data_IF_716615213514
#
_entry.id   IF_716615213514
#
_cell.length_a   1.000
_cell.length_b   1.000
_cell.length_c   1.000
_cell.angle_alpha   90.00
_cell.angle_beta   90.00
_cell.angle_gamma   90.00
#
_symmetry.space_group_name_H-M   'P 1'
#
loop_
_entity.id
_entity.type
_entity.pdbx_description
1 polymer ?
#
# COMPACT_ATOMS: atom_id res chain seq x y z
N UNK A 1 -48.91 43.99 39.07
CA UNK A 1 -47.92 42.84 38.87
C UNK A 1 -46.52 42.83 38.08
N UNK A 2 -45.50 42.71 39.34
CA UNK A 2 -44.02 42.60 38.78
C UNK A 2 -43.80 41.41 38.24
N UNK A 3 -42.74 41.32 37.38
CA UNK A 3 -41.57 40.67 36.73
C UNK A 3 -41.15 41.26 35.43
N UNK A 4 -40.31 41.99 35.83
CA UNK A 4 -38.43 41.37 35.64
C UNK A 4 -38.23 40.91 33.94
N UNK A 5 -37.47 41.62 33.40
CA UNK A 5 -36.53 42.51 33.70
C UNK A 5 -35.27 42.19 33.05
N UNK A 6 -34.02 43.25 32.87
CA UNK A 6 -32.43 42.71 32.62
C UNK A 6 -33.13 43.22 30.43
N UNK A 7 -31.60 44.01 30.26
CA UNK A 7 -30.04 44.04 29.86
C UNK A 7 -29.96 42.68 28.97
N UNK A 8 -29.37 42.75 27.94
CA UNK A 8 -27.79 43.81 27.56
C UNK A 8 -27.46 42.96 26.47
N UNK A 9 -26.84 43.56 25.71
CA UNK A 9 -25.39 43.43 24.89
C UNK A 9 -25.67 42.64 23.82
N UNK A 10 -25.13 43.39 22.32
CA UNK A 10 -24.26 42.99 21.52
C UNK A 10 -22.99 41.98 21.18
N UNK A 11 -22.89 41.45 20.51
CA UNK A 11 -21.81 41.16 19.92
C UNK A 11 -21.87 39.92 18.34
N UNK A 12 -21.98 40.91 17.04
CA UNK A 12 -22.07 40.34 16.46
C UNK A 12 -20.87 39.11 16.28
N UNK A 13 -20.39 37.93 16.13
CA UNK A 13 -18.95 37.29 15.79
C UNK A 13 -19.34 36.72 14.17
N UNK A 14 -18.45 37.81 13.35
CA UNK A 14 -18.00 37.11 11.73
C UNK A 14 -17.05 36.04 12.20
N UNK A 15 -18.32 35.02 11.75
CA UNK A 15 -16.96 33.11 11.64
C UNK A 15 -16.51 33.60 10.55
N UNK A 16 -15.45 33.74 10.20
CA UNK A 16 -14.36 33.52 8.99
C UNK A 16 -14.34 32.11 8.55
N UNK A 17 -15.27 31.58 7.45
CA UNK A 17 -15.14 29.90 7.02
C UNK A 17 -13.87 29.85 6.73
N UNK A 18 -12.67 29.08 7.08
CA UNK A 18 -11.54 28.51 6.78
C UNK A 18 -11.92 27.50 6.10
N UNK A 19 -11.50 27.65 4.80
CA UNK A 19 -11.68 26.25 3.95
C UNK A 19 -10.34 25.60 4.27
N UNK A 20 -10.70 24.42 5.26
CA UNK A 20 -9.48 23.54 5.14
C UNK A 20 -9.99 22.90 3.91
N UNK A 21 -8.34 22.72 3.37
CA UNK A 21 -7.57 21.79 2.52
C UNK A 21 -7.91 20.48 2.93
N UNK A 22 -8.87 19.79 1.86
CA UNK A 22 -8.90 18.29 1.86
C UNK A 22 -7.83 17.70 1.07
N UNK A 23 -6.45 18.17 1.90
CA UNK A 23 -5.49 16.53 2.12
C UNK A 23 -6.21 15.43 2.18
N UNK A 24 -6.57 14.64 1.11
CA UNK A 24 -6.79 13.23 0.96
C UNK A 24 -6.11 12.71 2.72
N UNK A 25 -6.89 12.49 3.46
CA UNK A 25 -6.29 11.35 4.82
C UNK A 25 -6.78 9.85 4.18
N UNK A 26 -6.21 9.02 3.53
CA UNK A 26 -6.82 7.81 3.01
C UNK A 26 -6.60 7.04 4.47
N UNK A 27 -7.45 6.64 5.15
CA UNK A 27 -7.86 5.57 5.91
C UNK A 27 -7.21 4.05 5.48
N UNK A 28 -6.43 3.56 6.25
CA UNK A 28 -5.69 2.55 6.25
C UNK A 28 -6.95 1.22 6.46
N UNK A 29 -7.01 0.48 5.52
CA UNK A 29 -7.90 -0.59 5.31
C UNK A 29 -7.63 -1.68 6.32
N UNK A 30 -8.43 -1.60 7.48
CA UNK A 30 -8.28 -3.09 8.58
C UNK A 30 -9.67 -3.91 8.51
N UNK A 31 -10.34 -3.90 7.87
CA UNK A 31 -11.67 -4.97 7.45
C UNK A 31 -12.92 -4.21 8.70
N UNK A 32 -13.45 -5.14 8.83
CA UNK A 32 -14.70 -4.94 9.59
C UNK A 32 -14.32 -5.20 11.31
N UNK A 33 -13.59 -6.19 11.41
CA UNK A 33 -13.22 -6.02 13.14
C UNK A 33 -11.24 -5.90 14.10
N UNK A 34 -10.70 -5.71 12.67
CA UNK A 34 -9.15 -5.71 12.85
C UNK A 34 -8.39 -6.43 11.74
N UNK A 35 -8.68 -7.38 10.81
CA UNK A 35 -7.84 -7.97 9.50
C UNK A 35 -8.90 -7.48 8.11
N UNK A 36 -8.12 -7.82 7.47
CA UNK A 36 -8.26 -7.28 5.79
C UNK A 36 -9.62 -8.40 5.76
N UNK A 37 -10.39 -8.93 4.75
CA UNK A 37 -10.95 -9.52 4.46
C UNK A 37 -10.38 -10.79 3.57
N UNK A 38 -10.38 -12.03 4.19
CA UNK A 38 -9.64 -13.09 3.73
C UNK A 38 -9.40 -13.66 2.39
N UNK A 39 -10.39 -13.20 1.81
CA UNK A 39 -10.24 -13.01 -0.26
C UNK A 39 -9.37 -12.49 -0.44
N UNK A 40 -9.34 -11.23 0.14
CA UNK A 40 -8.20 -9.92 -0.29
C UNK A 40 -6.77 -10.45 0.17
N UNK A 41 -6.67 -10.41 1.32
CA UNK A 41 -5.77 -11.61 1.55
C UNK A 41 -5.07 -12.53 1.29
N UNK A 42 -5.79 -13.29 0.61
CA UNK A 42 -5.24 -14.26 -0.34
C UNK A 42 -5.02 -13.53 -1.35
N UNK A 43 -5.21 -12.91 -2.16
CA UNK A 43 -5.22 -12.23 -3.26
C UNK A 43 -3.53 -11.61 -3.00
N UNK A 44 -3.53 -10.90 -2.04
CA UNK A 44 -1.97 -10.32 -1.75
C UNK A 44 -1.01 -11.29 -1.56
N UNK A 45 -1.49 -12.58 -0.95
CA UNK A 45 -0.78 -13.37 -0.64
C UNK A 45 -0.11 -14.66 -1.91
N UNK A 46 -1.06 -14.09 -2.60
CA UNK A 46 -0.70 -15.17 -3.93
C UNK A 46 0.01 -13.99 -4.97
N UNK A 47 0.14 -13.09 -4.60
CA UNK A 47 1.42 -12.23 -5.62
C UNK A 47 2.84 -12.32 -4.38
N UNK A 48 2.64 -12.06 -3.12
CA UNK A 48 3.49 -11.94 -1.82
C UNK A 48 5.18 -13.20 -1.86
N UNK A 49 3.98 -14.19 -2.03
CA UNK A 49 4.37 -15.22 -1.33
C UNK A 49 6.10 -16.08 -1.84
N UNK A 50 5.57 -15.71 -3.89
CA UNK A 50 6.87 -16.01 -5.02
C UNK A 50 7.89 -15.14 -4.37
N UNK A 51 7.35 -13.92 -4.51
CA UNK A 51 8.49 -12.34 -4.42
C UNK A 51 9.54 -12.86 -3.06
N UNK A 52 8.71 -13.22 -2.14
CA UNK A 52 8.90 -12.90 -0.53
C UNK A 52 10.38 -14.59 -0.88
N UNK A 53 9.81 -15.34 -1.61
CA UNK A 53 11.10 -16.27 -1.51
C UNK A 53 12.17 -16.03 -2.22
N UNK A 54 11.97 -15.13 -3.57
CA UNK A 54 12.62 -14.88 -4.37
C UNK A 54 13.63 -13.99 -3.58
N UNK A 55 13.43 -13.02 -2.35
CA UNK A 55 13.76 -11.77 -1.78
C UNK A 55 14.56 -12.51 -0.39
N UNK A 56 14.33 -13.37 0.32
CA UNK A 56 14.49 -13.94 1.34
C UNK A 56 15.49 -15.19 0.75
N UNK A 57 15.19 -15.82 0.17
CA UNK A 57 16.17 -17.13 -0.49
C UNK A 57 16.63 -16.95 -2.18
N UNK A 58 17.51 -16.12 -2.18
CA UNK A 58 18.20 -15.91 -3.47
C UNK A 58 19.00 -16.46 -4.19
N UNK A 59 18.89 -16.43 -5.37
CA UNK A 59 19.94 -17.31 -6.30
C UNK A 59 21.21 -16.52 -6.54
N UNK A 60 21.51 -15.05 -6.67
CA UNK A 60 21.92 -14.70 -6.82
C UNK A 60 22.86 -13.49 -5.10
N UNK A 61 24.01 -13.76 -5.45
CA UNK A 61 24.94 -13.30 -4.02
C UNK A 61 25.60 -12.14 -4.03
N UNK A 62 25.14 -11.40 -5.29
CA UNK A 62 25.99 -9.81 -5.44
C UNK A 62 24.47 -9.02 -5.73
N UNK A 63 24.92 -7.52 -5.48
CA UNK A 63 23.73 -6.52 -5.57
C UNK A 63 23.07 -6.50 -6.83
N UNK A 64 23.50 -6.30 -8.23
CA UNK A 64 22.77 -5.90 -9.50
C UNK A 64 22.48 -7.27 -9.99
N UNK A 65 22.80 -8.92 -9.33
CA UNK A 65 22.23 -10.34 -9.64
C UNK A 65 21.01 -10.30 -9.00
N UNK A 66 20.72 -10.18 -7.65
CA UNK A 66 20.02 -10.45 -7.23
C UNK A 66 18.76 -8.84 -7.59
N UNK A 67 18.94 -8.05 -8.27
CA UNK A 67 17.61 -7.32 -8.87
C UNK A 67 17.33 -7.82 -10.10
N UNK A 68 18.14 -8.08 -10.45
CA UNK A 68 17.88 -8.82 -11.90
C UNK A 68 17.09 -10.12 -12.04
N UNK A 69 17.69 -11.25 -10.79
CA UNK A 69 16.46 -12.31 -10.96
C UNK A 69 15.17 -12.33 -10.25
N UNK A 70 14.94 -11.05 -9.85
CA UNK A 70 13.46 -10.82 -9.02
C UNK A 70 12.51 -11.01 -10.56
N UNK A 71 11.33 -11.91 -10.55
CA UNK A 71 10.29 -11.99 -11.57
C UNK A 71 9.00 -11.17 -11.23
N UNK A 72 9.40 -10.09 -11.56
CA UNK A 72 8.00 -9.16 -11.48
C UNK A 72 8.15 -7.47 -12.44
N UNK A 73 6.99 -7.47 -12.55
CA UNK A 73 6.95 -6.07 -13.74
C UNK A 73 7.22 -4.66 -12.86
N UNK A 74 8.50 -4.08 -14.40
CA UNK A 74 9.47 -3.09 -13.77
C UNK A 74 8.43 -1.55 -13.71
N UNK A 75 8.52 -0.89 -13.30
CA UNK A 75 8.20 0.61 -13.15
C UNK A 75 9.14 1.75 -13.15
N UNK A 76 9.38 2.72 -14.20
CA UNK A 76 10.78 3.28 -14.05
C UNK A 76 10.55 4.56 -13.09
N UNK A 77 9.76 5.04 -12.50
CA UNK A 77 8.98 6.09 -11.97
C UNK A 77 8.34 6.98 -12.32
N UNK A 78 7.92 6.88 -14.08
CA UNK A 78 7.29 7.75 -15.11
C UNK A 78 5.66 7.61 -14.74
N UNK A 79 5.41 8.80 -15.30
CA UNK A 79 3.82 8.35 -15.63
C UNK A 79 3.48 7.95 -16.93
N UNK A 80 4.80 8.09 -17.71
CA UNK A 80 4.59 7.09 -18.80
C UNK A 80 4.48 5.98 -18.97
N UNK A 81 5.47 5.29 -18.08
CA UNK A 81 5.90 4.27 -17.87
C UNK A 81 4.62 3.41 -16.68
N UNK A 82 4.15 4.29 -16.39
CA UNK A 82 3.16 3.66 -15.25
C UNK A 82 1.56 3.39 -15.89
N UNK A 83 1.63 4.11 -17.10
CA UNK A 83 -0.03 3.93 -17.74
C UNK A 83 -0.10 2.49 -18.69
N UNK A 84 1.47 1.57 -18.56
CA UNK A 84 1.89 0.45 -19.61
C UNK A 84 1.62 -0.52 -18.59
N UNK A 85 1.36 -0.19 -17.02
CA UNK A 85 0.71 -1.23 -16.09
C UNK A 85 -0.17 -1.47 -15.90
N UNK A 86 -1.11 -2.90 -16.04
CA UNK A 86 -1.76 -3.48 -15.66
C UNK A 86 -2.01 -3.93 -14.56
N UNK A 87 -2.76 -2.57 -13.63
CA UNK A 87 -2.78 -2.83 -11.87
C UNK A 87 -4.36 -3.38 -11.24
N UNK A 88 -5.15 -3.14 -12.44
CA UNK A 88 -6.26 -3.56 -12.42
C UNK A 88 -6.93 -4.20 -12.19
N UNK A 89 -5.97 -5.46 -12.69
CA UNK A 89 -6.21 -7.14 -12.74
C UNK A 89 -5.35 -7.44 -11.30
N UNK A 90 -4.62 -6.92 -10.95
CA UNK A 90 -3.89 -7.26 -9.60
C UNK A 90 -2.20 -7.40 -10.09
N UNK A 91 -1.29 -7.65 -9.40
CA UNK A 91 -0.20 -7.78 -9.75
C UNK A 91 0.90 -7.49 -8.97
N UNK A 92 2.68 -7.42 -9.19
CA UNK A 92 3.71 -6.77 -8.52
C UNK A 92 4.09 -5.95 -9.53
N UNK A 93 4.54 -4.71 -8.76
CA UNK A 93 5.59 -3.39 -9.62
C UNK A 93 6.70 -3.63 -8.69
N UNK A 94 7.96 -3.57 -8.99
CA UNK A 94 9.41 -3.03 -8.84
C UNK A 94 9.68 -1.66 -9.13
N UNK A 95 9.99 -1.01 -7.74
CA UNK A 95 10.74 0.42 -8.45
C UNK A 95 11.45 0.73 -7.87
N UNK A 96 11.78 1.99 -7.21
CA UNK A 96 13.06 2.62 -6.95
C UNK A 96 14.38 1.64 -6.48
N UNK A 97 14.62 1.07 -7.43
CA UNK A 97 15.36 0.74 -7.00
C UNK A 97 17.32 0.64 -7.26
N UNK A 98 17.85 0.94 -6.27
CA UNK A 98 19.19 1.38 -5.91
C UNK A 98 20.47 0.15 -6.05
N UNK A 99 21.28 0.10 -6.20
CA UNK A 99 22.66 -0.90 -6.02
C UNK A 99 23.95 -0.14 -5.31
N UNK A 100 24.72 -0.73 -4.86
CA UNK A 100 26.09 -0.28 -4.58
C UNK A 100 26.80 -1.63 -4.58
N UNK A 101 28.57 -1.68 -4.57
CA UNK A 101 28.86 -2.51 -4.55
C UNK A 101 28.65 -3.95 -2.95
N UNK A 102 27.86 -3.49 -2.08
CA UNK A 102 27.73 -4.63 -1.05
C UNK A 102 26.32 -4.44 -0.91
N UNK A 103 25.21 -3.66 -1.75
CA UNK A 103 23.79 -3.61 -1.26
C UNK A 103 23.08 -3.39 -2.09
N UNK A 104 21.54 -3.53 -2.17
CA UNK A 104 20.65 -3.50 -2.80
C UNK A 104 19.31 -3.30 -2.61
N UNK A 105 18.76 -1.94 -2.81
CA UNK A 105 17.58 -1.68 -2.49
C UNK A 105 16.38 -1.49 -3.77
N UNK A 106 15.25 -1.78 -3.18
CA UNK A 106 13.89 -2.09 -4.00
C UNK A 106 12.55 -1.26 -3.05
N UNK A 107 11.73 -1.05 -3.99
CA UNK A 107 10.55 -0.52 -3.53
C UNK A 107 9.54 -1.76 -4.41
N UNK A 108 8.75 -2.24 -3.60
CA UNK A 108 7.83 -2.99 -3.92
C UNK A 108 6.30 -2.26 -4.25
N UNK A 109 5.17 -2.72 -4.84
CA UNK A 109 3.73 -1.56 -5.16
C UNK A 109 2.80 -3.78 -5.16
N UNK A 110 2.23 -3.98 -4.46
CA UNK A 110 1.66 -5.23 -4.75
C UNK A 110 -0.27 -4.98 -4.72
N UNK A 111 -0.93 -5.21 -5.87
CA UNK A 111 -2.54 -5.07 -5.88
C UNK A 111 -2.85 -6.48 -5.91
N UNK A 112 -4.08 -6.52 -4.98
CA UNK A 112 -5.46 -7.74 -5.14
C UNK A 112 -5.64 -8.38 -6.15
N UNK A 113 -5.49 -7.37 -7.51
CA UNK A 113 -6.69 -6.78 -8.31
C UNK A 113 -8.49 -7.32 -7.75
N UNK A 114 -9.52 -7.61 -8.62
CA UNK A 114 -10.47 -7.47 -8.42
C UNK A 114 -10.97 -8.53 -7.18
N UNK A 115 -12.02 -8.10 -6.15
CA UNK A 115 -12.36 -9.21 -5.63
C UNK A 115 -13.21 -9.89 -5.63
N UNK A 116 -13.77 -11.57 -5.86
CA UNK A 116 -14.63 -12.02 -6.87
C UNK A 116 -15.89 -11.79 -5.47
N UNK A 117 -17.01 -12.06 -5.93
CA UNK A 117 -18.39 -11.55 -5.59
C UNK A 117 -18.88 -13.37 -5.09
N UNK A 118 -17.88 -13.39 -3.55
CA UNK A 118 -18.48 -14.22 -2.85
C UNK A 118 -18.70 -14.02 -1.32
N UNK A 119 -19.06 -14.38 -0.72
CA UNK A 119 -19.49 -14.12 0.93
C UNK A 119 -18.07 -13.98 1.57
N UNK A 120 -18.05 -13.51 2.54
CA UNK A 120 -16.64 -13.10 3.60
C UNK A 120 -16.41 -14.58 4.03
N UNK A 121 -15.51 -14.92 4.57
CA UNK A 121 -15.03 -16.13 5.21
C UNK A 121 -16.56 -16.40 6.42
N UNK A 122 -16.45 -15.48 7.01
CA UNK A 122 -17.86 -15.36 7.56
C UNK A 122 -19.52 -16.09 7.39
N UNK A 123 -19.31 -16.23 6.01
CA UNK A 123 -20.37 -16.27 5.36
C UNK A 123 -21.66 -14.86 5.23
N UNK A 124 -20.84 -13.84 5.83
CA UNK A 124 -21.92 -12.29 5.25
C UNK A 124 -21.26 -11.91 4.19
N UNK A 125 -22.66 -11.14 3.79
CA UNK A 125 -22.23 -10.42 1.87
C UNK A 125 -20.79 -9.50 3.05
N UNK A 126 -20.45 -8.78 1.74
CA UNK A 126 -19.11 -8.31 1.86
C UNK A 126 -19.34 -6.97 1.50
N UNK A 127 -18.82 -5.76 2.45
CA UNK A 127 -18.96 -4.47 2.54
C UNK A 127 -17.59 -3.98 2.66
N UNK A 128 -16.55 -3.64 1.48
CA UNK A 128 -15.68 -3.16 1.56
C UNK A 128 -15.20 -2.84 0.12
N UNK A 129 -13.96 -2.09 0.08
CA UNK A 129 -13.06 -2.01 -1.10
C UNK A 129 -13.09 -3.26 -2.21
N UNK A 130 -13.19 -2.54 -3.35
CA UNK A 130 -13.37 -3.91 -4.63
C UNK A 130 -11.88 -4.66 -4.72
N UNK A 131 -10.93 -3.84 -4.33
CA UNK A 131 -9.52 -4.03 -4.54
C UNK A 131 -8.63 -3.87 -3.10
N UNK A 132 -7.86 -4.15 -2.50
CA UNK A 132 -6.46 -3.67 -2.18
C UNK A 132 -5.02 -3.58 -2.44
N UNK A 133 -4.20 -2.64 -1.98
CA UNK A 133 -3.15 -2.63 -2.10
C UNK A 133 -2.15 -2.05 -1.78
N UNK A 134 -0.96 -2.46 -1.29
CA UNK A 134 0.50 -2.39 -0.27
C UNK A 134 2.00 -2.27 -1.14
N UNK A 135 2.40 -1.08 -0.40
CA UNK A 135 3.98 -1.10 -0.97
C UNK A 135 4.98 -0.76 0.50
N UNK A 136 6.06 -1.26 0.12
CA UNK A 136 7.26 -1.18 1.08
C UNK A 136 8.51 -1.74 0.70
N UNK A 137 9.80 -0.97 1.53
CA UNK A 137 11.01 -1.60 0.46
C UNK A 137 11.40 -2.68 1.24
N UNK A 138 12.27 -3.13 0.10
CA UNK A 138 13.35 -4.17 0.72
C UNK A 138 14.94 -3.41 0.50
N UNK A 139 16.01 -3.98 1.59
CA UNK A 139 17.23 -3.70 1.19
C UNK A 139 17.67 -4.71 1.81
N UNK A 140 18.62 -5.31 0.94
CA UNK A 140 19.57 -6.27 1.14
C UNK A 140 21.10 -6.27 1.10
N UNK A 141 21.40 -6.37 2.42
CA UNK A 141 22.91 -6.12 2.47
C UNK A 141 24.07 -7.74 2.02
N UNK A 142 25.03 -7.58 1.49
CA UNK A 142 25.72 -8.46 0.80
C UNK A 142 27.10 -8.67 1.36
N UNK A 143 27.55 -10.26 2.07
CA UNK A 143 28.83 -10.13 2.34
C UNK A 143 29.84 -11.31 1.73
N UNK A 144 31.08 -11.17 1.86
CA UNK A 144 31.38 -12.11 0.89
C UNK A 144 31.28 -13.59 1.45
N UNK A 145 30.55 -14.39 0.75
CA UNK A 145 30.39 -15.90 0.98
C UNK A 145 29.31 -16.29 1.89
N UNK A 146 28.83 -15.10 2.25
CA UNK A 146 27.20 -15.82 3.05
C UNK A 146 25.82 -14.92 2.14
N UNK A 147 25.04 -16.16 2.71
CA UNK A 147 23.28 -15.22 2.30
C UNK A 147 23.49 -13.80 2.68
N UNK A 148 22.74 -12.94 1.77
CA UNK A 148 22.60 -11.24 2.10
C UNK A 148 21.27 -11.60 3.36
N UNK A 149 21.69 -10.09 4.22
CA UNK A 149 20.78 -9.63 5.00
C UNK A 149 19.64 -9.01 4.63
N UNK A 150 18.44 -9.44 4.47
CA UNK A 150 17.31 -8.47 3.87
C UNK A 150 16.54 -8.23 4.92
N UNK A 151 16.10 -6.86 4.79
CA UNK A 151 15.25 -5.83 5.72
C UNK A 151 14.02 -5.74 4.64
N UNK A 152 12.99 -5.71 5.52
CA UNK A 152 11.69 -5.06 4.65
C UNK A 152 11.07 -3.58 5.61
N UNK A 153 10.88 -2.11 5.10
CA UNK A 153 10.67 -1.21 5.89
C UNK A 153 8.77 -0.87 5.29
N UNK A 154 8.10 -0.95 6.09
CA UNK A 154 6.56 -0.78 5.42
C UNK A 154 6.53 0.43 5.07
N UNK A 155 5.49 1.20 4.53
CA UNK A 155 5.34 2.56 4.02
C UNK A 155 3.48 2.55 4.36
N UNK A 156 3.46 3.59 4.96
CA UNK A 156 1.90 4.22 5.21
C UNK A 156 1.18 5.09 3.88
N UNK A 157 1.96 4.73 2.92
CA UNK A 157 1.50 5.38 1.75
C UNK A 157 2.21 4.79 0.33
N UNK A 158 1.35 4.67 -0.55
CA UNK A 158 2.04 4.64 -1.84
C UNK A 158 2.50 5.60 -3.13
N UNK A 159 3.57 5.21 -4.18
CA UNK A 159 3.45 6.15 -5.41
C UNK A 159 2.14 6.42 -5.75
N UNK A 160 1.60 8.00 -5.52
CA UNK A 160 0.36 8.49 -6.35
C UNK A 160 0.08 7.92 -7.60
N UNK A 161 1.18 8.00 -8.54
CA UNK A 161 1.50 7.76 -10.18
C UNK A 161 0.98 5.92 -9.98
N UNK A 162 0.98 5.02 -8.81
CA UNK A 162 0.69 3.67 -8.87
C UNK A 162 -1.07 3.81 -8.37
N UNK A 163 -1.12 4.48 -7.68
CA UNK A 163 -2.59 4.79 -7.11
C UNK A 163 -3.46 4.69 -7.80
N UNK A 164 -3.05 5.86 -9.03
CA UNK A 164 -4.14 6.63 -9.84
C UNK A 164 -4.37 5.50 -10.66
N UNK A 165 -4.06 4.49 -10.71
CA UNK A 165 -4.13 3.35 -11.57
C UNK A 165 -4.91 2.31 -11.19
N UNK A 166 -5.50 2.39 -9.47
CA UNK A 166 -6.14 1.22 -9.24
C UNK A 166 -7.45 1.85 -9.41
N UNK A 167 -8.91 0.85 -9.28
CA UNK A 167 -10.10 1.43 -9.20
C UNK A 167 -10.49 2.38 -8.07
N UNK A 168 -11.12 3.16 -8.35
CA UNK A 168 -11.73 4.36 -7.26
C UNK A 168 -12.10 3.96 -5.77
N UNK A 169 -12.58 3.14 -5.50
CA UNK A 169 -12.71 2.52 -4.20
C UNK A 169 -11.42 1.34 -3.65
N UNK A 170 -11.01 1.27 -4.20
CA UNK A 170 -9.82 0.61 -3.96
C UNK A 170 -8.57 1.41 -2.88
N UNK A 171 -8.32 0.62 -1.77
CA UNK A 171 -8.13 0.23 -0.71
C UNK A 171 -6.23 0.73 0.27
N UNK A 172 -5.97 1.42 0.54
CA UNK A 172 -4.64 1.18 1.11
C UNK A 172 -4.28 0.29 2.23
N UNK A 173 -3.94 -0.62 2.36
CA UNK A 173 -3.75 -1.82 3.20
C UNK A 173 -2.13 -1.73 3.68
N UNK A 174 -1.36 -1.43 4.78
CA UNK A 174 -0.43 -1.84 5.26
C UNK A 174 0.31 -2.95 4.99
N UNK A 175 1.67 -3.59 4.66
CA UNK A 175 2.32 -4.36 4.53
C UNK A 175 1.82 -5.34 5.93
N UNK A 176 1.94 -5.44 6.95
CA UNK A 176 1.51 -5.74 8.31
C UNK A 176 0.51 -6.37 8.48
N UNK A 177 -0.63 -5.47 8.13
CA UNK A 177 -1.68 -6.33 7.99
C UNK A 177 -1.66 -7.69 6.90
N UNK A 178 -0.76 -8.07 5.93
CA UNK A 178 -0.75 -8.92 5.74
C UNK A 178 0.16 -9.96 6.55
N UNK A 179 1.31 -9.91 7.31
CA UNK A 179 2.17 -10.48 7.73
C UNK A 179 1.80 -11.25 8.95
N UNK A 180 0.42 -11.74 8.85
CA UNK A 180 0.02 -13.08 10.28
C UNK A 180 -0.11 -12.73 11.52
#
# INVERSE_FOLDING_TARGET
MRLAGRRTWALGVVATFVALSLTGCHTEYHGYDSGIDGTLWRQIASFEDPLSSSLFEPSAYEPIGYLNSLQAERWSGSLESASDLDLEEGGVVLYDRTSTDNAAGLSIFIASGPRPDVPTDWGRNYDGPSQVFTCYRIEAEFSPGAMPSVGRTTFDHCPPALVELMPADAAFASGEVFDG
#
